data_IF_364092864912
#
_entry.id   IF_364092864912
#
_cell.length_a   1.000
_cell.length_b   1.000
_cell.length_c   1.000
_cell.angle_alpha   90.00
_cell.angle_beta   90.00
_cell.angle_gamma   90.00
#
_symmetry.space_group_name_H-M   'P 1'
#
loop_
_entity.id
_entity.type
_entity.pdbx_description
1 polymer ?
#
# COMPACT_ATOMS: atom_id res chain seq x y z
N UNK A 1 18.71 13.19 -3.78
CA UNK A 1 17.89 12.07 -4.26
C UNK A 1 16.95 12.53 -3.59
N UNK A 2 15.32 12.98 -3.73
CA UNK A 2 14.03 12.81 -2.83
C UNK A 2 13.73 11.59 -2.66
N UNK A 3 13.55 10.97 -1.48
CA UNK A 3 13.04 10.06 -1.14
C UNK A 3 11.88 10.23 -1.01
N UNK A 4 10.48 9.15 -1.62
CA UNK A 4 9.32 9.58 -1.21
C UNK A 4 9.42 7.95 -0.26
N UNK A 5 8.40 8.68 0.75
CA UNK A 5 8.01 7.21 1.47
C UNK A 5 6.43 7.45 1.62
N UNK A 6 5.99 6.35 1.50
CA UNK A 6 4.70 5.74 0.81
C UNK A 6 4.04 4.44 2.28
N UNK A 7 3.59 4.87 3.25
CA UNK A 7 2.76 4.31 3.74
C UNK A 7 2.08 3.07 3.07
N UNK A 8 2.28 1.90 4.06
CA UNK A 8 1.73 0.27 3.38
C UNK A 8 1.15 -0.08 4.44
N UNK A 9 -0.43 -0.26 3.93
CA UNK A 9 -1.18 -0.97 4.81
C UNK A 9 -1.33 -2.98 3.98
N UNK A 10 -0.70 -3.58 5.35
CA UNK A 10 -0.76 -4.77 5.51
C UNK A 10 -1.60 -5.52 5.85
N UNK A 11 -2.58 -6.45 5.08
CA UNK A 11 -3.11 -7.60 5.47
C UNK A 11 -3.03 -8.77 5.10
N UNK A 12 -3.54 -9.61 6.24
CA UNK A 12 -3.45 -11.16 5.86
C UNK A 12 -5.00 -12.03 5.76
N UNK A 13 -5.31 -12.49 4.38
CA UNK A 13 -6.28 -13.01 4.51
C UNK A 13 -6.59 -14.46 5.01
N UNK A 14 -7.72 -15.01 4.59
CA UNK A 14 -7.82 -16.53 5.26
C UNK A 14 -6.99 -17.76 5.48
N UNK A 15 -6.25 -17.39 3.97
CA UNK A 15 -5.04 -18.86 3.66
C UNK A 15 -3.89 -18.24 4.43
N UNK A 16 -3.42 -17.30 4.92
CA UNK A 16 -2.05 -17.13 5.32
C UNK A 16 -1.50 -15.80 4.78
N UNK A 17 -2.06 -15.67 3.06
CA UNK A 17 -1.17 -14.11 2.58
C UNK A 17 -1.03 -13.20 2.90
N UNK A 18 0.25 -12.29 2.87
CA UNK A 18 0.01 -11.25 2.81
C UNK A 18 -0.37 -10.37 1.81
N UNK A 19 -0.93 -9.11 1.82
CA UNK A 19 -1.57 -8.50 1.07
C UNK A 19 -0.93 -7.02 1.62
N UNK A 20 -0.31 -6.17 0.21
CA UNK A 20 -0.07 -5.12 0.71
C UNK A 20 -0.54 -3.90 -0.32
N UNK A 21 -0.80 -2.83 0.06
CA UNK A 21 -1.31 -1.81 -0.75
C UNK A 21 -0.47 -0.74 0.20
N UNK A 22 -0.92 0.47 -1.19
CA UNK A 22 -0.67 1.75 -0.73
C UNK A 22 -1.94 3.10 -1.16
N UNK A 23 -2.24 3.54 0.02
CA UNK A 23 -3.64 4.34 0.12
C UNK A 23 -3.24 5.48 -0.94
N UNK A 24 -2.13 6.29 -0.87
CA UNK A 24 -1.94 7.20 -1.94
C UNK A 24 -1.73 6.86 -3.14
N UNK A 25 -1.78 5.19 -3.73
CA UNK A 25 -2.11 5.20 -5.00
C UNK A 25 -2.66 4.14 -4.72
N UNK A 26 -3.98 4.08 -5.35
CA UNK A 26 -5.28 3.44 -4.58
C UNK A 26 -5.09 1.84 -5.94
N UNK A 27 -4.03 1.99 -7.18
CA UNK A 27 -4.05 1.11 -8.06
C UNK A 27 -2.90 0.37 -7.43
N UNK A 28 -1.86 0.20 -6.48
CA UNK A 28 -1.05 -0.42 -5.96
C UNK A 28 -1.20 -1.37 -5.02
N UNK A 29 -1.62 -2.45 -5.71
CA UNK A 29 -1.48 -3.79 -4.40
C UNK A 29 -0.40 -4.62 -4.91
N UNK A 30 -0.12 -5.90 -3.87
CA UNK A 30 0.58 -7.21 -4.72
C UNK A 30 0.27 -7.62 -3.42
N UNK A 31 0.56 -9.52 -3.50
CA UNK A 31 0.55 -10.14 -2.18
C UNK A 31 2.02 -10.93 -2.19
N UNK A 32 2.04 -11.95 -1.54
CA UNK A 32 3.12 -12.86 -0.72
C UNK A 32 3.13 -14.14 0.18
N UNK A 33 4.03 -15.00 0.04
CA UNK A 33 3.22 -15.78 0.85
C UNK A 33 4.04 -15.18 2.30
N UNK A 34 4.83 -14.73 2.04
CA UNK A 34 5.68 -13.82 3.48
C UNK A 34 5.48 -12.61 3.27
N UNK A 35 5.69 -11.63 4.65
CA UNK A 35 5.68 -9.96 3.76
C UNK A 35 7.05 -9.47 3.89
N UNK A 36 7.87 -10.07 3.41
CA UNK A 36 9.12 -9.82 2.55
C UNK A 36 8.85 -10.24 1.24
N UNK A 37 8.38 -11.09 1.19
CA UNK A 37 7.72 -11.59 -0.58
C UNK A 37 6.50 -9.91 -0.90
N UNK A 38 5.98 -10.15 -0.14
CA UNK A 38 4.87 -9.04 -0.44
C UNK A 38 6.00 -7.84 -0.86
N UNK A 39 6.91 -7.13 -0.23
CA UNK A 39 6.67 -5.89 -0.06
C UNK A 39 7.84 -5.73 -1.08
N UNK A 40 8.66 -7.43 -1.62
CA UNK A 40 9.56 -6.70 -2.85
C UNK A 40 8.54 -6.75 -3.90
N UNK A 41 7.15 -7.89 -4.21
CA UNK A 41 6.45 -7.48 -5.24
C UNK A 41 6.10 -6.39 -5.15
N UNK A 42 5.62 -5.90 -4.02
CA UNK A 42 4.77 -3.89 -4.13
C UNK A 42 5.89 -3.00 -4.61
N UNK A 43 7.59 -3.10 -4.25
CA UNK A 43 8.53 -2.20 -4.58
C UNK A 43 8.42 -2.06 -6.13
N UNK A 44 7.95 -3.09 -6.83
CA UNK A 44 7.66 -3.75 -8.74
C UNK A 44 6.60 -3.08 -9.10
N UNK A 45 5.40 -3.25 -8.45
CA UNK A 45 4.34 -2.64 -8.99
C UNK A 45 4.30 -1.14 -9.06
N UNK A 46 4.77 -0.64 -7.85
CA UNK A 46 4.76 0.64 -6.73
C UNK A 46 6.14 1.64 -8.03
N UNK A 47 6.92 1.02 -8.56
CA UNK A 47 7.97 1.61 -9.63
C UNK A 47 7.29 1.69 -11.24
N UNK A 48 6.38 0.90 -11.62
CA UNK A 48 5.55 0.98 -12.60
C UNK A 48 4.68 2.03 -12.36
N UNK A 49 3.86 1.83 -11.02
CA UNK A 49 2.70 3.03 -10.99
C UNK A 49 3.01 4.50 -10.93
N UNK A 50 4.75 4.53 -10.56
CA UNK A 50 5.27 6.11 -10.23
C UNK A 50 5.61 6.66 -11.42
N UNK A 51 5.79 5.38 -12.76
CA UNK A 51 6.45 6.04 -14.35
C UNK A 51 5.10 6.93 -14.69
N UNK A 52 4.13 6.40 -14.14
CA UNK A 52 3.06 6.67 -14.91
C UNK A 52 2.38 7.98 -14.57
N UNK A 53 2.94 8.40 -13.05
CA UNK A 53 2.25 9.15 -12.32
C UNK A 53 2.59 10.92 -12.09
N UNK A 54 1.79 11.67 -12.61
CA UNK A 54 2.00 12.99 -12.23
C UNK A 54 2.99 13.39 -10.56
N UNK A 55 3.99 13.53 -10.64
CA UNK A 55 4.73 13.74 -8.89
C UNK A 55 3.98 15.03 -8.27
N UNK A 56 3.04 15.76 -8.49
CA UNK A 56 1.96 17.00 -8.22
C UNK A 56 0.94 16.43 -7.43
N UNK A 57 0.52 15.25 -7.81
CA UNK A 57 -0.92 14.75 -6.87
C UNK A 57 -0.40 14.06 -5.68
N UNK A 58 1.06 13.68 -5.26
CA UNK A 58 1.22 13.09 -4.15
C UNK A 58 1.86 13.65 -3.22
N UNK A 59 2.11 15.00 -3.37
CA UNK A 59 2.63 16.02 -2.44
C UNK A 59 1.25 16.84 -1.49
N UNK A 60 0.06 17.18 -1.96
CA UNK A 60 -1.08 17.36 -1.48
C UNK A 60 -1.67 16.53 -0.48
N UNK A 61 -1.48 15.13 0.02
CA UNK A 61 -2.35 14.23 0.77
C UNK A 61 -1.19 14.11 1.83
N UNK A 62 -1.29 14.05 3.22
CA UNK A 62 -0.54 13.57 3.88
C UNK A 62 -1.35 12.31 5.04
N UNK A 63 -0.07 11.01 5.19
CA UNK A 63 -0.98 10.38 5.93
C UNK A 63 -1.13 10.50 7.46
N UNK A 64 -2.53 10.23 7.73
CA UNK A 64 -2.76 11.20 9.24
C UNK A 64 -2.93 9.90 10.06
N UNK A 65 -3.20 8.40 9.74
CA UNK A 65 -3.77 7.47 10.82
C UNK A 65 -4.53 6.30 9.95
N UNK A 66 -4.27 5.24 10.66
CA UNK A 66 -5.21 4.43 10.43
C UNK A 66 -6.15 3.25 11.40
N UNK A 67 -7.52 3.64 11.47
CA UNK A 67 -7.98 3.06 12.49
C UNK A 67 -9.26 2.16 12.37
N UNK A 68 -9.26 0.97 12.94
CA UNK A 68 -9.84 0.12 13.27
C UNK A 68 -11.30 0.80 13.56
N UNK A 69 -12.52 0.45 12.68
CA UNK A 69 -13.97 0.68 13.48
C UNK A 69 -14.89 0.01 13.41
N UNK A 70 -14.89 -1.29 14.71
CA UNK A 70 -16.02 -2.16 14.96
C UNK A 70 -17.52 -1.67 14.25
N UNK A 71 -18.14 -2.66 14.02
CA UNK A 71 -19.44 -1.72 14.12
C UNK A 71 -20.72 -3.45 14.39
N UNK A 72 -21.01 -3.56 15.03
CA UNK A 72 -22.06 -4.46 14.76
C UNK A 72 -23.37 -4.19 14.15
N UNK A 73 -23.32 -5.67 13.63
CA UNK A 73 -24.98 -5.78 12.48
C UNK A 73 -25.86 -6.54 13.21
N UNK A 74 -26.96 -6.32 12.86
CA UNK A 74 -27.82 -7.36 13.32
C UNK A 74 -28.57 -7.77 12.24
#
# INVERSE_FOLDING_TARGET
MKNLNFTVYIERDEDGVFIGSIPTIPSCYAQGKTQEEMLKNLKEVLHLCLRNTHKNTLENTKFVGIQNLEVAYA
#
